data_IF_054598787503
#
_entry.id   IF_054598787503
#
_cell.length_a   1.000
_cell.length_b   1.000
_cell.length_c   1.000
_cell.angle_alpha   90.00
_cell.angle_beta   90.00
_cell.angle_gamma   90.00
#
_symmetry.space_group_name_H-M   'P 1'
#
loop_
_entity.id
_entity.type
_entity.pdbx_description
1 polymer ?
#
# COMPACT_ATOMS: atom_id res chain seq x y z
N UNK A 1 12.53 7.16 18.70
CA UNK A 1 13.51 7.16 18.80
C UNK A 1 14.19 8.12 17.98
N UNK A 2 15.58 8.72 18.10
CA UNK A 2 16.67 9.16 17.55
C UNK A 2 16.90 8.30 16.86
N UNK A 3 16.76 9.19 14.87
CA UNK A 3 18.14 8.51 13.98
C UNK A 3 19.39 9.12 14.31
N UNK A 4 20.69 8.91 13.91
CA UNK A 4 21.85 9.51 13.69
C UNK A 4 22.87 8.68 12.58
N UNK A 5 22.94 9.28 11.51
CA UNK A 5 24.19 9.22 10.24
C UNK A 5 25.14 9.90 10.81
N UNK A 6 25.97 9.18 10.75
CA UNK A 6 27.37 9.42 11.12
C UNK A 6 27.96 9.86 9.35
N UNK A 7 28.49 10.94 9.51
CA UNK A 7 29.30 11.29 7.87
C UNK A 7 30.72 11.36 8.55
N UNK A 8 30.85 10.63 9.65
CA UNK A 8 33.10 11.00 9.71
C UNK A 8 33.61 12.19 9.82
N UNK A 9 32.45 13.61 9.92
CA UNK A 9 32.93 14.50 10.21
C UNK A 9 33.29 15.25 11.31
N UNK A 10 33.93 16.09 12.06
CA UNK A 10 34.49 16.79 13.84
C UNK A 10 33.49 17.35 13.63
N UNK A 11 33.25 18.36 13.41
CA UNK A 11 32.13 19.49 13.91
C UNK A 11 30.68 20.32 12.52
N UNK A 12 30.06 21.33 13.24
CA UNK A 12 28.72 21.33 12.00
C UNK A 12 29.23 22.10 11.08
N UNK A 13 30.53 22.87 11.33
CA UNK A 13 30.82 23.55 10.10
C UNK A 13 31.11 22.93 8.95
N UNK A 14 31.66 21.48 9.04
CA UNK A 14 32.29 20.33 8.28
C UNK A 14 31.16 19.98 7.78
N UNK A 15 30.06 19.49 8.30
CA UNK A 15 29.05 18.71 8.23
C UNK A 15 28.27 19.43 7.36
N UNK A 16 28.31 21.17 7.52
CA UNK A 16 27.19 21.72 6.09
C UNK A 16 28.18 22.21 5.14
N UNK A 17 29.26 21.79 4.80
CA UNK A 17 30.02 21.74 3.53
C UNK A 17 29.11 19.88 2.93
N UNK A 18 28.57 19.41 3.04
CA UNK A 18 28.23 18.33 2.30
C UNK A 18 26.99 17.93 2.31
N UNK A 19 26.71 18.52 3.60
CA UNK A 19 24.77 18.38 3.58
C UNK A 19 24.12 19.56 4.65
N UNK A 20 22.78 20.03 4.23
CA UNK A 20 22.46 21.19 4.22
C UNK A 20 21.03 20.47 5.40
N UNK A 21 20.31 21.98 6.13
CA UNK A 21 19.63 21.63 6.84
C UNK A 21 18.51 21.44 5.97
N UNK A 22 17.76 19.44 6.88
CA UNK A 22 16.73 19.87 5.94
C UNK A 22 16.55 19.09 4.51
N UNK A 23 18.13 18.62 4.51
CA UNK A 23 18.46 17.08 3.29
C UNK A 23 17.54 16.09 3.60
N UNK A 24 16.92 15.29 2.34
CA UNK A 24 16.79 13.86 2.96
C UNK A 24 17.75 12.80 2.56
N UNK A 25 17.82 12.19 3.81
CA UNK A 25 18.80 10.60 3.56
C UNK A 25 17.40 9.70 3.42
N UNK A 26 17.88 9.23 2.50
CA UNK A 26 17.61 7.78 2.09
C UNK A 26 18.61 6.34 2.65
N UNK A 27 17.88 5.37 2.21
CA UNK A 27 18.89 4.26 2.72
C UNK A 27 19.03 3.42 1.25
N UNK A 28 20.15 3.25 1.11
CA UNK A 28 20.95 2.63 -0.45
C UNK A 28 20.16 1.07 -0.17
N UNK A 29 19.61 0.35 -1.06
CA UNK A 29 19.34 -1.13 -0.64
C UNK A 29 18.49 -1.17 -2.38
N UNK A 30 19.17 -2.04 -2.83
CA UNK A 30 18.71 -2.81 -3.79
C UNK A 30 17.90 -3.67 -3.83
N UNK A 31 16.64 -3.86 -4.62
CA UNK A 31 16.12 -5.15 -4.72
C UNK A 31 16.75 -6.75 -4.82
N UNK A 32 16.33 -7.65 -3.40
CA UNK A 32 16.69 -8.73 -3.48
C UNK A 32 15.65 -9.90 -3.69
N UNK A 33 16.13 -10.41 -4.18
CA UNK A 33 15.28 -12.00 -4.45
C UNK A 33 15.99 -12.81 -3.64
N UNK A 34 14.95 -13.71 -3.34
CA UNK A 34 15.14 -14.26 -1.91
C UNK A 34 14.57 -15.58 -1.85
N UNK A 35 14.47 -16.89 -1.08
CA UNK A 35 13.62 -18.26 -1.67
C UNK A 35 12.74 -18.19 -1.85
N UNK A 36 11.91 -19.20 -2.33
CA UNK A 36 10.47 -18.98 -2.31
C UNK A 36 9.77 -18.24 -3.06
N UNK A 37 10.67 -17.67 -4.27
CA UNK A 37 9.95 -16.28 -5.14
C UNK A 37 9.77 -14.98 -4.02
N UNK A 38 10.55 -14.67 -2.81
CA UNK A 38 10.30 -13.81 -1.95
C UNK A 38 10.97 -12.53 -2.96
N UNK A 39 10.77 -11.21 -2.42
CA UNK A 39 11.55 -9.96 -3.00
C UNK A 39 11.28 -9.03 -1.95
N UNK A 40 12.42 -8.52 -0.94
CA UNK A 40 12.81 -7.64 -0.43
C UNK A 40 13.25 -6.36 -1.29
N UNK A 41 12.77 -5.25 -1.06
CA UNK A 41 12.98 -4.06 -1.43
C UNK A 41 12.67 -2.81 -0.78
N UNK A 42 12.89 -1.83 -0.99
CA UNK A 42 12.77 -0.47 -0.35
C UNK A 42 11.26 0.19 -0.95
N UNK A 43 10.75 0.53 -0.36
CA UNK A 43 9.40 0.63 -1.08
C UNK A 43 8.95 0.13 -1.83
N UNK A 44 8.02 -0.92 -1.65
CA UNK A 44 7.25 -1.81 -1.90
C UNK A 44 5.78 -1.32 -1.34
N UNK A 45 6.36 -0.75 -0.82
CA UNK A 45 4.97 0.22 0.04
C UNK A 45 5.28 1.72 -0.83
N UNK A 46 4.50 2.49 -1.58
CA UNK A 46 2.86 1.39 -1.86
C UNK A 46 3.44 0.64 -3.70
N UNK A 47 4.57 0.70 -4.11
CA UNK A 47 4.99 0.83 -5.37
C UNK A 47 4.26 -0.49 -6.00
N UNK A 48 4.13 -1.63 -4.87
CA UNK A 48 3.14 -2.52 -5.81
C UNK A 48 2.06 -2.68 -6.12
N UNK A 49 1.26 -1.93 -5.35
CA UNK A 49 -0.49 -1.38 -5.80
C UNK A 49 0.12 -0.30 -7.09
N UNK A 50 0.76 0.31 -7.31
CA UNK A 50 1.19 0.96 -8.70
C UNK A 50 1.51 0.12 -9.54
N UNK A 51 2.32 -0.98 -9.56
CA UNK A 51 2.76 -2.13 -10.48
C UNK A 51 1.15 -2.47 -10.98
N UNK A 52 0.71 -3.12 -9.71
CA UNK A 52 -0.76 -3.42 -10.13
C UNK A 52 -1.80 -3.04 -10.90
N UNK A 53 -2.15 -1.42 -10.86
CA UNK A 53 -2.97 -0.38 -10.89
C UNK A 53 -2.43 -0.14 -12.97
N UNK A 54 -1.45 -0.18 -13.15
CA UNK A 54 -0.53 -0.35 -14.37
C UNK A 54 -1.16 -1.52 -15.11
N UNK A 55 -1.20 -3.04 -14.11
CA UNK A 55 -1.78 -3.92 -14.90
C UNK A 55 -2.75 -3.99 -15.19
N UNK A 56 -3.49 -3.65 -14.16
CA UNK A 56 -5.34 -3.72 -14.73
C UNK A 56 -5.61 -2.53 -15.78
N UNK A 57 -5.05 -1.44 -15.76
CA UNK A 57 -5.05 -0.42 -16.81
C UNK A 57 -4.52 -1.44 -18.28
N UNK A 58 -3.28 -2.12 -18.26
CA UNK A 58 -3.26 -2.49 -19.43
C UNK A 58 -4.28 -3.47 -19.86
N UNK A 59 -4.83 -4.49 -18.75
CA UNK A 59 -5.53 -5.48 -18.92
C UNK A 59 -6.97 -5.04 -19.77
N UNK A 60 -7.61 -3.58 -19.37
CA UNK A 60 -8.87 -3.51 -19.15
C UNK A 60 -9.15 -2.12 -20.73
N UNK A 61 -7.45 -1.77 -21.44
CA UNK A 61 -7.11 -0.79 -22.43
C UNK A 61 -8.30 -1.26 -23.82
N UNK A 62 -8.41 -2.56 -24.05
CA UNK A 62 -9.04 -3.04 -25.18
C UNK A 62 -10.43 -3.33 -24.53
N UNK A 63 -10.61 -3.26 -23.65
CA UNK A 63 -12.27 -3.83 -23.15
C UNK A 63 -13.12 -2.97 -23.49
N UNK A 64 -14.09 -3.37 -23.62
CA UNK A 64 -15.08 -2.39 -23.45
C UNK A 64 -16.59 -2.60 -22.25
N UNK A 65 -15.84 -1.18 -21.60
CA UNK A 65 -16.32 -0.91 -20.41
C UNK A 65 -17.38 0.23 -20.53
N UNK A 66 -18.70 -0.17 -19.80
CA UNK A 66 -19.90 0.87 -19.56
C UNK A 66 -19.46 1.86 -18.53
N UNK A 67 -18.60 1.97 -17.98
CA UNK A 67 -17.52 2.74 -16.52
C UNK A 67 -16.88 3.85 -17.04
N UNK A 68 -17.02 5.10 -16.63
CA UNK A 68 -15.88 5.68 -16.72
C UNK A 68 -14.96 5.09 -16.01
N UNK A 69 -13.72 4.59 -16.09
CA UNK A 69 -12.47 4.22 -15.17
C UNK A 69 -11.16 5.36 -15.02
N UNK A 70 -11.34 5.98 -13.32
CA UNK A 70 -10.04 6.60 -13.34
C UNK A 70 -8.86 5.24 -12.73
N UNK A 71 -7.76 5.72 -13.08
CA UNK A 71 -6.66 4.80 -12.78
C UNK A 71 -5.46 6.35 -12.09
N UNK A 72 -5.83 6.44 -10.70
CA UNK A 72 -4.79 7.34 -9.86
C UNK A 72 -3.93 6.58 -9.02
N UNK A 73 -3.12 7.45 -9.68
CA UNK A 73 -1.96 7.39 -8.65
C UNK A 73 -1.78 8.89 -7.48
N UNK A 74 -2.51 8.17 -6.45
CA UNK A 74 -2.34 9.52 -5.86
C UNK A 74 -1.51 9.74 -4.83
N UNK A 75 -0.95 10.98 -4.37
CA UNK A 75 0.71 11.14 -3.53
C UNK A 75 0.22 11.79 -2.40
N UNK A 76 1.23 11.65 -1.08
CA UNK A 76 1.23 11.92 0.29
C UNK A 76 -0.08 11.03 1.13
N UNK A 77 0.29 9.57 0.58
CA UNK A 77 -0.54 8.71 1.50
C UNK A 77 0.08 8.38 2.89
N UNK A 78 1.16 8.59 3.02
CA UNK A 78 2.09 8.49 4.28
C UNK A 78 1.36 10.06 5.08
N UNK A 79 1.38 10.82 4.56
CA UNK A 79 1.35 12.22 5.19
C UNK A 79 0.06 12.57 4.82
N UNK A 80 -1.33 11.86 5.35
CA UNK A 80 -2.49 11.75 5.60
C UNK A 80 -3.50 11.62 4.34
N UNK A 81 -2.79 10.82 3.46
CA UNK A 81 -4.17 10.80 2.19
C UNK A 81 -4.43 11.99 1.31
N UNK A 82 -3.56 12.79 1.38
CA UNK A 82 -4.25 14.60 0.80
C UNK A 82 -4.04 13.71 -0.44
N UNK A 83 -3.63 13.20 -1.43
CA UNK A 83 -3.39 13.73 -2.88
C UNK A 83 -4.91 12.48 -3.14
N UNK A 84 -5.55 11.22 -2.41
CA UNK A 84 -6.54 10.50 -2.36
C UNK A 84 -8.02 11.78 -1.93
N UNK A 85 -7.78 12.44 -1.24
CA UNK A 85 -8.99 13.22 -0.74
C UNK A 85 -9.18 14.36 -1.86
N UNK A 86 -8.16 15.11 -2.05
CA UNK A 86 -7.78 16.25 -3.44
C UNK A 86 -8.65 15.58 -4.54
N UNK A 87 -8.46 14.47 -5.28
CA UNK A 87 -8.56 13.47 -6.89
C UNK A 87 -10.38 13.15 -6.09
N UNK A 88 -10.76 12.75 -4.95
CA UNK A 88 -11.59 12.34 -4.93
C UNK A 88 -13.02 13.48 -4.75
N UNK A 89 -12.72 14.26 -4.22
CA UNK A 89 -12.95 15.51 -4.47
C UNK A 89 -13.85 15.91 -5.49
N UNK A 90 -12.32 15.85 -6.22
CA UNK A 90 -12.90 16.37 -7.86
C UNK A 90 -13.65 15.05 -8.94
N UNK A 91 -13.13 14.41 -8.73
CA UNK A 91 -13.80 12.93 -9.06
C UNK A 91 -14.97 12.50 -8.85
N UNK A 92 -15.41 12.77 -7.59
CA UNK A 92 -16.61 12.04 -7.49
C UNK A 92 -17.38 10.55 -7.62
N UNK A 93 -16.48 9.73 -7.35
CA UNK A 93 -16.54 8.27 -8.07
C UNK A 93 -17.53 7.74 -7.00
N UNK A 94 -18.39 6.94 -7.96
CA UNK A 94 -19.91 6.51 -7.25
C UNK A 94 -18.77 5.09 -6.27
N UNK A 95 -17.52 4.34 -6.93
CA UNK A 95 -17.15 3.07 -6.26
C UNK A 95 -15.64 3.44 -6.71
N UNK A 96 -14.85 3.28 -5.31
CA UNK A 96 -13.48 3.24 -5.34
C UNK A 96 -13.00 2.21 -4.56
N UNK A 97 -12.05 1.83 -5.31
CA UNK A 97 -11.04 0.30 -5.28
C UNK A 97 -9.84 1.23 -4.99
N UNK A 98 -9.09 0.82 -3.81
CA UNK A 98 -7.66 0.89 -3.29
C UNK A 98 -7.05 0.16 -3.22
N UNK A 99 -5.44 0.20 -3.78
CA UNK A 99 -4.97 -0.85 -3.72
C UNK A 99 -3.99 -0.47 -2.35
N UNK A 100 -3.37 -1.22 -1.64
CA UNK A 100 -2.24 -0.86 -0.71
C UNK A 100 -1.31 -2.25 0.04
N UNK A 101 -0.60 -2.01 0.67
CA UNK A 101 0.04 -2.99 0.95
C UNK A 101 -0.63 -3.13 2.77
N UNK A 102 -0.58 -4.47 2.90
CA UNK A 102 -0.58 -4.80 4.47
C UNK A 102 0.36 -5.49 5.44
N UNK A 103 0.28 -5.75 6.76
CA UNK A 103 1.24 -6.76 7.07
C UNK A 103 0.76 -8.49 7.40
N UNK A 104 2.06 -8.84 7.29
CA UNK A 104 1.91 -10.21 7.43
C UNK A 104 2.18 -10.34 8.61
N UNK A 105 1.49 -11.55 9.09
CA UNK A 105 1.28 -11.48 11.31
C UNK A 105 2.28 -12.90 11.01
N UNK A 106 2.62 -13.30 10.38
CA UNK A 106 3.22 -15.02 10.34
C UNK A 106 5.22 -15.21 10.78
N UNK A 107 5.04 -14.09 11.50
CA UNK A 107 6.47 -13.93 12.33
C UNK A 107 6.40 -14.21 13.66
N UNK A 108 7.77 -14.50 13.86
CA UNK A 108 7.78 -14.87 15.29
C UNK A 108 7.38 -13.88 16.73
N UNK A 109 7.31 -12.85 16.38
CA UNK A 109 6.40 -11.83 17.59
C UNK A 109 5.18 -11.43 17.73
N UNK A 110 4.31 -11.64 16.42
CA UNK A 110 3.21 -11.39 16.06
C UNK A 110 2.15 -12.22 17.02
N UNK A 111 1.05 -11.58 17.37
CA UNK A 111 0.00 -12.44 17.83
C UNK A 111 -1.36 -12.30 17.05
N UNK A 112 -1.55 -13.72 16.35
CA UNK A 112 -3.10 -14.18 15.67
C UNK A 112 -4.31 -13.92 16.23
N UNK A 113 -4.16 -13.67 18.30
CA UNK A 113 -5.59 -13.42 18.89
C UNK A 113 -5.48 -11.56 18.39
N UNK A 114 -4.37 -10.64 18.40
CA UNK A 114 -4.17 -9.83 18.72
C UNK A 114 -4.31 -8.86 16.99
N UNK A 115 -3.32 -9.42 16.23
CA UNK A 115 -2.91 -8.76 14.68
C UNK A 115 -3.76 -9.60 13.55
N UNK A 116 -4.48 -10.11 13.90
CA UNK A 116 -5.09 -11.20 13.10
C UNK A 116 -4.03 -12.40 12.52
N UNK A 117 -4.35 -12.92 11.38
CA UNK A 117 -4.13 -14.35 10.93
C UNK A 117 -3.65 -13.97 9.19
N UNK A 118 -2.98 -13.26 9.20
CA UNK A 118 -2.47 -12.75 7.45
C UNK A 118 -1.19 -13.67 7.22
N UNK A 119 -0.96 -14.18 6.15
CA UNK A 119 0.25 -14.94 6.02
C UNK A 119 0.87 -14.37 4.20
N UNK A 120 1.97 -14.11 4.23
CA UNK A 120 2.92 -13.87 3.02
C UNK A 120 2.93 -15.10 2.03
N UNK A 121 2.51 -14.45 1.10
CA UNK A 121 2.30 -15.58 -0.40
C UNK A 121 0.75 -16.44 -0.10
N UNK A 122 0.28 -16.23 0.93
CA UNK A 122 -1.18 -16.87 0.76
C UNK A 122 -2.45 -15.72 -0.16
N UNK A 123 -2.06 -15.21 -1.02
CA UNK A 123 -3.08 -14.66 -1.59
C UNK A 123 -3.43 -13.09 -1.00
N UNK A 124 -3.81 -12.81 -2.30
CA UNK A 124 -4.34 -11.02 -1.96
C UNK A 124 -4.89 -10.51 -0.67
N UNK A 125 -5.05 -9.35 0.10
CA UNK A 125 -5.91 -9.46 1.41
C UNK A 125 -7.10 -8.72 0.71
N UNK A 126 -8.12 -9.00 1.16
CA UNK A 126 -9.12 -8.16 1.48
C UNK A 126 -9.58 -7.20 2.82
N UNK A 127 -9.74 -6.66 3.20
CA UNK A 127 -9.99 -6.02 3.93
C UNK A 127 -11.51 -5.27 4.13
N UNK A 128 -11.90 -5.56 5.35
CA UNK A 128 -13.32 -5.90 5.95
C UNK A 128 -13.20 -4.46 7.10
N UNK A 129 -13.79 -3.38 7.01
CA UNK A 129 -14.23 -2.50 8.01
C UNK A 129 -14.76 -1.51 8.29
N UNK A 130 -14.93 -0.54 9.57
CA UNK A 130 -15.75 0.45 9.14
C UNK A 130 -15.81 1.70 8.15
N UNK A 131 -15.35 1.82 7.43
CA UNK A 131 -15.05 2.65 6.17
C UNK A 131 -14.32 1.83 4.60
N UNK A 132 -15.35 1.04 5.20
CA UNK A 132 -15.42 -0.57 3.81
C UNK A 132 -16.45 -0.15 3.61
N UNK A 133 -17.03 -0.11 2.10
CA UNK A 133 -18.62 -0.28 1.68
C UNK A 133 -18.57 -2.10 1.53
N UNK A 134 -19.74 -2.55 2.23
CA UNK A 134 -19.85 -3.91 2.62
C UNK A 134 -20.39 -4.75 1.55
N UNK A 135 -20.98 -4.01 0.80
CA UNK A 135 -21.51 -4.58 -1.11
C UNK A 135 -20.34 -4.51 -1.59
N UNK A 136 -19.22 -3.79 -2.31
CA UNK A 136 -18.62 -3.75 -2.85
C UNK A 136 -16.95 -5.13 -2.37
N UNK A 137 -16.47 -4.42 -0.45
CA UNK A 137 -16.28 -5.94 -0.41
C UNK A 137 -16.75 -7.21 -0.53
N UNK A 138 -17.91 -7.62 -0.52
CA UNK A 138 -18.76 -9.11 -0.43
C UNK A 138 -18.06 -9.05 -2.04
N UNK A 139 -18.62 -8.15 -2.92
CA UNK A 139 -18.50 -8.31 -4.41
C UNK A 139 -17.16 -9.06 -5.07
N UNK A 140 -15.94 -8.49 -4.07
CA UNK A 140 -14.66 -8.97 -4.02
C UNK A 140 -14.60 -10.43 -4.01
N UNK A 141 -14.99 -10.57 -2.70
CA UNK A 141 -15.01 -11.89 -2.06
C UNK A 141 -15.47 -12.67 -3.48
N UNK A 142 -16.70 -12.45 -3.32
CA UNK A 142 -17.58 -13.24 -3.99
C UNK A 142 -16.45 -13.91 -5.56
N UNK A 143 -16.18 -12.28 -6.35
CA UNK A 143 -15.39 -12.72 -7.77
C UNK A 143 -13.89 -13.54 -7.74
N UNK A 144 -13.53 -13.62 -5.89
CA UNK A 144 -12.10 -14.22 -5.99
C UNK A 144 -12.23 -15.10 -5.85
N UNK A 145 -13.57 -15.69 -5.03
CA UNK A 145 -13.72 -17.08 -4.48
C UNK A 145 -14.37 -17.84 -6.18
N UNK A 146 -14.99 -16.92 -6.80
CA UNK A 146 -15.58 -18.13 -7.96
C UNK A 146 -14.92 -18.11 -9.29
N UNK A 147 -13.58 -17.70 -9.22
CA UNK A 147 -12.74 -17.62 -10.22
C UNK A 147 -11.71 -18.33 -9.49
N UNK A 148 -11.22 -18.82 -8.15
CA UNK A 148 -10.28 -19.37 -7.41
C UNK A 148 -8.81 -19.01 -7.25
N UNK A 149 -8.93 -17.01 -6.95
CA UNK A 149 -8.37 -16.30 -7.03
C UNK A 149 -7.92 -16.80 -5.26
N UNK A 150 -6.70 -17.22 -4.77
CA UNK A 150 -6.25 -17.11 -3.49
C UNK A 150 -6.55 -15.95 -2.82
N UNK A 151 -7.31 -15.78 -1.59
CA UNK A 151 -7.34 -14.79 -0.72
C UNK A 151 -7.35 -14.87 0.40
N UNK A 152 -6.83 -14.21 1.21
CA UNK A 152 -7.23 -13.94 2.80
C UNK A 152 -8.38 -12.59 2.93
N UNK A 153 -8.84 -12.42 4.15
CA UNK A 153 -10.06 -11.72 4.75
C UNK A 153 -8.94 -10.90 5.74
N UNK A 154 -9.19 -9.84 6.03
CA UNK A 154 -8.56 -8.84 7.02
C UNK A 154 -10.03 -7.83 7.53
N UNK A 155 -10.04 -8.54 9.03
CA UNK A 155 -11.09 -7.91 9.43
C UNK A 155 -10.58 -6.61 10.49
N UNK A 156 -11.10 -5.23 9.95
CA UNK A 156 -9.82 -4.04 10.86
C UNK A 156 -11.44 -3.20 11.74
N UNK A 157 -10.93 -3.10 13.16
CA UNK A 157 -12.23 -2.82 14.03
C UNK A 157 -12.30 -1.54 13.75
N UNK A 158 -11.18 -0.61 13.13
CA UNK A 158 -11.14 1.05 13.27
C UNK A 158 -10.84 1.23 11.58
N UNK A 159 -11.16 2.69 11.36
CA UNK A 159 -11.02 3.23 10.30
C UNK A 159 -9.50 2.16 9.90
N UNK A 160 -9.30 2.11 8.54
CA UNK A 160 -8.09 2.31 7.65
C UNK A 160 -6.97 3.43 7.64
N UNK A 161 -5.79 2.90 7.90
CA UNK A 161 -5.09 3.99 7.58
C UNK A 161 -4.81 4.66 6.27
N UNK A 162 -5.16 3.66 4.68
CA UNK A 162 -4.74 4.07 3.50
C UNK A 162 -5.82 4.99 3.21
N UNK A 163 -5.57 5.30 1.83
CA UNK A 163 -6.25 5.84 0.79
C UNK A 163 -7.71 5.86 0.93
N UNK A 164 -8.20 4.56 1.50
CA UNK A 164 -9.90 4.45 1.55
C UNK A 164 -10.75 4.84 2.67
N UNK A 165 -10.07 5.72 3.20
CA UNK A 165 -10.64 6.62 4.10
C UNK A 165 -11.06 8.26 3.58
N UNK A 166 -10.56 8.20 2.54
CA UNK A 166 -10.68 9.45 1.46
C UNK A 166 -12.02 9.44 0.73
N UNK A 167 -11.75 7.93 -0.08
CA UNK A 167 -12.40 7.46 -0.97
C UNK A 167 -14.37 7.40 -0.81
#
# INVERSE_FOLDING_TARGET
EDLWIDIAVNNKKEAMEDVQLGSIATVISDPVLMSNSLVSSRSLDDKIGLLILIGVAHCLYESNSDYDIYFVASVQEELGARGAQTITERIMPEIGIVLDVTHATDYPTMSIIKDGDIKLGDGVVIAFGPNMNKEVTHNLLNIATSNNIKHQMEIIAHPTGTDARMV
#
